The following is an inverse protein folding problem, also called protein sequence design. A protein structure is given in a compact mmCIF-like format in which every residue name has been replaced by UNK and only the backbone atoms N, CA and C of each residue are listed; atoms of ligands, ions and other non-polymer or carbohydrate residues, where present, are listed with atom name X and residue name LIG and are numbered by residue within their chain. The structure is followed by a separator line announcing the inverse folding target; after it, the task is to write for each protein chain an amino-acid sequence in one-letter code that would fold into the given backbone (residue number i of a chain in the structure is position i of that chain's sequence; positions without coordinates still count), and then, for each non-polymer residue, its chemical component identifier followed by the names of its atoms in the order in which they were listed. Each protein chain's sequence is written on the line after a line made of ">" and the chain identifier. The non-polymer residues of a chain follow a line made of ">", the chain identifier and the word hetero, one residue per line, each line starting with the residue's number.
data_IF_369144097319
#
_entry.id   IF_369144097319
#
_cell.length_a   1.000
_cell.length_b   1.000
_cell.length_c   1.000
_cell.angle_alpha   90.00
_cell.angle_beta   90.00
_cell.angle_gamma   90.00
#
_symmetry.space_group_name_H-M   'P 1'
#
loop_
_entity.id
_entity.type
_entity.pdbx_description
1 polymer ?
#
# COMPACT_ATOMS: atom_id res chain seq x y z
N UNK A 1 8.36 -10.24 -28.77
CA UNK A 1 8.39 -11.17 -27.53
C UNK A 1 8.35 -10.32 -26.54
N UNK A 2 6.43 -10.68 -25.95
CA UNK A 2 6.26 -9.56 -24.66
C UNK A 2 6.52 -10.41 -23.53
N UNK A 3 7.15 -10.09 -22.48
CA UNK A 3 7.59 -10.23 -21.23
C UNK A 3 6.55 -10.23 -20.54
N UNK A 4 5.55 -11.03 -20.06
CA UNK A 4 4.66 -10.45 -18.62
C UNK A 4 5.21 -11.50 -17.63
N UNK A 5 5.00 -10.72 -16.66
CA UNK A 5 5.64 -11.27 -15.24
C UNK A 5 4.76 -11.32 -13.82
N UNK A 6 4.25 -11.44 -13.02
CA UNK A 6 3.36 -11.27 -12.21
C UNK A 6 4.08 -11.42 -10.94
N UNK A 7 4.16 -9.88 -10.33
CA UNK A 7 5.18 -9.96 -8.43
C UNK A 7 3.93 -9.07 -7.72
N UNK A 8 3.73 -9.40 -6.93
CA UNK A 8 3.07 -8.78 -5.31
C UNK A 8 1.99 -7.98 -5.99
N UNK A 9 1.16 -8.69 -6.82
CA UNK A 9 -0.49 -8.37 -7.04
C UNK A 9 -0.07 -7.51 -8.17
N UNK A 10 0.55 -7.16 -8.91
CA UNK A 10 0.85 -6.06 -10.45
C UNK A 10 1.06 -7.72 -11.37
N UNK A 11 0.83 -6.84 -12.26
CA UNK A 11 1.38 -8.25 -13.88
C UNK A 11 2.25 -6.35 -14.36
N UNK A 12 3.65 -6.99 -14.79
CA UNK A 12 4.44 -6.21 -15.44
C UNK A 12 4.45 -6.60 -16.82
N UNK A 13 4.22 -5.81 -17.36
CA UNK A 13 4.58 -6.22 -19.55
C UNK A 13 5.64 -5.35 -19.44
N UNK A 14 6.58 -6.03 -20.27
CA UNK A 14 7.53 -4.97 -21.16
C UNK A 14 7.22 -5.04 -22.96
N UNK A 15 7.13 -4.66 -23.30
CA UNK A 15 6.97 -4.02 -24.92
C UNK A 15 7.99 -3.17 -25.37
N UNK A 16 8.56 -4.03 -26.74
CA UNK A 16 10.06 -3.29 -27.18
C UNK A 16 9.72 -2.49 -28.50
N UNK A 17 9.16 -1.20 -28.48
CA UNK A 17 9.00 -0.30 -29.57
C UNK A 17 10.28 0.25 -30.19
N UNK A 18 9.57 0.77 -31.30
CA UNK A 18 11.01 1.60 -31.85
C UNK A 18 11.75 2.49 -31.34
N UNK A 19 11.18 2.65 -30.57
CA UNK A 19 11.85 4.22 -29.74
C UNK A 19 12.64 3.64 -28.23
N UNK A 20 12.57 2.02 -28.12
CA UNK A 20 13.05 1.79 -26.69
C UNK A 20 12.26 0.78 -26.39
N UNK A 21 12.15 0.45 -24.68
CA UNK A 21 11.28 -0.31 -24.03
C UNK A 21 10.37 0.13 -23.27
N UNK A 22 9.05 -0.03 -23.51
CA UNK A 22 8.13 0.22 -22.73
C UNK A 22 7.69 -0.65 -21.30
N UNK A 23 7.94 -0.29 -20.24
CA UNK A 23 7.56 -1.21 -19.44
C UNK A 23 5.87 -0.87 -18.79
N UNK A 24 5.21 -1.34 -19.01
CA UNK A 24 3.46 -1.27 -18.26
C UNK A 24 3.51 -2.11 -16.86
N UNK A 25 3.21 -1.57 -15.95
CA UNK A 25 2.68 -2.05 -14.37
C UNK A 25 1.36 -1.52 -14.21
N UNK A 26 0.53 -2.66 -14.18
CA UNK A 26 -0.38 -2.78 -14.11
C UNK A 26 -1.17 -3.60 -12.57
N UNK A 27 -1.98 -3.37 -11.69
CA UNK A 27 -2.40 -3.92 -10.64
C UNK A 27 -3.82 -5.12 -11.21
N UNK A 28 -3.21 -6.11 -10.59
CA UNK A 28 -4.49 -7.01 -10.80
C UNK A 28 -5.65 -7.06 -10.18
N UNK A 29 -6.39 -7.28 -10.97
CA UNK A 29 -7.72 -7.42 -10.21
C UNK A 29 -7.96 -7.37 -8.63
N UNK A 30 -7.58 -8.63 -8.57
CA UNK A 30 -7.84 -8.91 -7.08
C UNK A 30 -7.29 -8.54 -6.04
N UNK A 31 -5.60 -7.45 -6.58
CA UNK A 31 -5.11 -6.72 -5.98
C UNK A 31 -5.66 -5.36 -5.57
N UNK A 32 -6.21 -5.09 -6.80
CA UNK A 32 -7.39 -3.60 -6.57
C UNK A 32 -8.13 -3.83 -5.69
N UNK A 33 -9.10 -5.15 -5.93
CA UNK A 33 -10.41 -5.12 -4.75
C UNK A 33 -9.70 -5.80 -3.46
N UNK A 34 -8.11 -6.46 -3.08
CA UNK A 34 -7.62 -6.13 -1.48
C UNK A 34 -7.16 -5.17 -1.02
N UNK A 35 -7.20 -4.07 -2.00
CA UNK A 35 -6.41 -2.62 -2.11
C UNK A 35 -8.04 -2.05 -0.84
N UNK A 36 -9.07 -2.32 -1.93
CA UNK A 36 -10.63 -1.38 -1.60
C UNK A 36 -10.98 -1.51 -0.27
N UNK A 37 -10.80 -3.00 -0.53
CA UNK A 37 -11.08 -3.76 1.54
C UNK A 37 -10.38 -3.23 2.04
N UNK A 38 -9.19 -3.31 2.21
CA UNK A 38 -8.47 -2.59 3.25
C UNK A 38 -8.43 -1.26 3.46
N UNK A 39 -8.99 -0.46 2.39
CA UNK A 39 -9.45 1.14 2.58
C UNK A 39 -10.58 1.32 3.23
N UNK A 40 -11.62 0.34 3.06
CA UNK A 40 -12.88 0.08 3.40
C UNK A 40 -12.78 0.15 5.04
N UNK A 41 -11.88 -0.76 5.80
CA UNK A 41 -11.71 -1.07 6.41
C UNK A 41 -10.92 0.21 7.34
N UNK A 42 -9.83 0.46 7.02
CA UNK A 42 -9.28 1.82 7.61
C UNK A 42 -10.28 2.82 7.65
N UNK A 43 -11.34 2.95 6.61
CA UNK A 43 -11.98 4.32 6.48
C UNK A 43 -13.19 3.49 8.23
N UNK A 44 -13.48 2.29 8.10
CA UNK A 44 -14.22 2.25 9.23
C UNK A 44 -13.38 2.07 10.67
N UNK A 45 -12.42 1.56 10.50
CA UNK A 45 -11.64 2.20 11.63
C UNK A 45 -11.57 4.06 12.33
N UNK A 46 -11.47 4.87 11.12
CA UNK A 46 -11.07 5.75 11.23
C UNK A 46 -12.10 6.72 11.84
N UNK A 47 -13.44 6.03 11.10
CA UNK A 47 -15.11 6.27 11.99
C UNK A 47 -15.01 6.17 13.31
N UNK A 48 -14.93 5.29 14.01
CA UNK A 48 -15.13 4.65 15.07
C UNK A 48 -14.08 4.86 15.93
N UNK A 49 -12.97 5.32 15.64
CA UNK A 49 -11.81 6.21 15.98
C UNK A 49 -12.26 8.01 16.35
N UNK A 50 -12.88 8.49 15.70
CA UNK A 50 -13.73 10.01 15.71
C UNK A 50 -14.50 9.22 16.45
N UNK A 51 -15.54 8.82 16.23
CA UNK A 51 -16.83 8.63 17.55
C UNK A 51 -16.66 8.33 19.01
N UNK A 52 -15.00 7.74 19.15
CA UNK A 52 -14.39 7.98 20.36
C UNK A 52 -13.67 8.80 20.90
N UNK A 53 -13.69 10.24 19.84
CA UNK A 53 -12.94 11.47 20.41
C UNK A 53 -11.66 11.47 19.86
N UNK A 54 -10.80 10.03 19.16
CA UNK A 54 -9.52 9.80 18.51
C UNK A 54 -9.42 10.58 17.13
N UNK A 55 -8.58 11.47 16.85
CA UNK A 55 -8.37 12.59 15.65
C UNK A 55 -7.46 11.77 14.67
N UNK A 56 -7.21 11.45 13.09
CA UNK A 56 -6.67 11.06 12.70
C UNK A 56 -4.78 11.80 12.73
N UNK A 57 -4.85 12.91 13.29
CA UNK A 57 -3.12 13.34 13.56
C UNK A 57 -2.88 12.50 14.32
N UNK A 58 -3.65 12.44 15.87
CA UNK A 58 -3.37 11.39 17.06
C UNK A 58 -2.73 10.06 16.19
N UNK A 59 -3.95 8.73 15.60
CA UNK A 59 -3.51 7.83 14.90
C UNK A 59 -1.72 8.11 14.41
N UNK A 60 -2.20 8.72 13.68
CA UNK A 60 -0.62 9.05 12.72
C UNK A 60 0.79 9.07 13.75
N UNK A 61 0.20 10.12 14.71
CA UNK A 61 1.08 10.79 16.12
C UNK A 61 1.43 9.40 16.61
N UNK A 62 0.82 8.50 17.03
CA UNK A 62 0.90 7.37 17.84
C UNK A 62 1.69 6.57 16.92
N UNK A 63 1.04 5.64 15.80
CA UNK A 63 1.93 5.19 14.75
C UNK A 63 3.05 5.68 14.48
N UNK A 64 4.13 6.53 14.09
CA UNK A 64 5.30 7.31 14.28
C UNK A 64 6.20 7.48 15.35
N UNK A 65 5.61 7.48 16.40
CA UNK A 65 5.68 7.67 17.72
C UNK A 65 6.70 5.75 17.92
N UNK A 66 5.60 5.21 17.56
CA UNK A 66 5.60 3.59 17.81
C UNK A 66 6.64 3.20 16.52
N UNK A 67 6.72 3.29 15.48
CA UNK A 67 8.02 3.10 14.66
C UNK A 67 9.27 3.78 14.81
N UNK A 68 9.41 4.58 15.52
CA UNK A 68 11.03 5.77 15.43
C UNK A 68 11.12 4.90 16.74
N UNK A 69 10.35 4.50 17.91
CA UNK A 69 10.60 3.81 19.05
C UNK A 69 11.04 2.51 18.63
N UNK A 70 10.39 1.52 17.56
CA UNK A 70 10.74 0.03 17.16
C UNK A 70 12.68 0.54 16.46
N UNK A 71 12.46 1.41 15.73
CA UNK A 71 14.39 1.77 15.27
C UNK A 71 14.97 2.42 16.27
N UNK A 72 14.62 3.20 17.07
CA UNK A 72 15.76 3.35 18.28
C UNK A 72 15.76 2.35 19.31
N UNK A 73 15.01 0.93 19.36
CA UNK A 73 15.81 -0.24 20.23
C UNK A 73 16.57 -0.74 19.82
N UNK A 74 17.42 -0.61 20.14
CA UNK A 74 19.11 -1.93 20.05
C UNK A 74 17.96 -3.14 19.94
N UNK A 75 18.11 -3.53 18.65
CA UNK A 75 17.72 -5.44 19.11
C UNK A 75 18.73 -5.91 19.90
N UNK A 76 18.27 -6.49 21.31
CA UNK A 76 19.05 -7.44 22.22
C UNK A 76 18.54 -8.55 21.75
#
# INVERSE_FOLDING_TARGET
>A
MERKARLAGYELAVDKTERGYQLRIEATPEHESAREQVFALFDQFRTEARRSGVTSPEIVAYWVRRQVKRWSSPRN
#
